data_IF_223544767179
#
_entry.id   IF_223544767179
#
_cell.length_a   1.000
_cell.length_b   1.000
_cell.length_c   1.000
_cell.angle_alpha   90.00
_cell.angle_beta   90.00
_cell.angle_gamma   90.00
#
_symmetry.space_group_name_H-M   'P 1'
#
loop_
_entity.id
_entity.type
_entity.pdbx_description
1 polymer ?
#
# COMPACT_ATOMS: atom_id res chain seq x y z
N UNK A 1 17.17 9.22 25.08
CA UNK A 1 15.78 9.79 25.05
C UNK A 1 14.64 8.86 24.63
N UNK A 2 14.41 8.57 25.12
CA UNK A 2 13.26 7.18 25.29
C UNK A 2 12.19 7.71 24.77
N UNK A 3 12.61 6.99 23.31
CA UNK A 3 11.16 6.86 22.66
C UNK A 3 9.55 6.35 22.89
N UNK A 4 9.30 6.78 22.96
CA UNK A 4 7.49 6.09 23.47
C UNK A 4 7.29 5.60 22.43
N UNK A 5 7.17 4.32 23.87
CA UNK A 5 6.79 2.69 23.01
C UNK A 5 5.55 2.56 23.24
N UNK A 6 4.52 3.27 22.91
CA UNK A 6 3.31 3.20 23.03
C UNK A 6 2.25 4.95 22.28
N UNK A 7 1.22 4.46 21.46
CA UNK A 7 0.33 5.50 20.72
C UNK A 7 -0.71 5.21 21.60
N UNK A 8 -0.93 5.96 22.42
CA UNK A 8 -2.35 5.92 23.68
C UNK A 8 -1.92 4.51 24.76
N UNK A 9 -3.39 3.72 24.16
CA UNK A 9 -3.40 2.53 24.68
C UNK A 9 -2.76 1.67 23.76
N UNK A 10 -2.33 1.57 22.80
CA UNK A 10 -1.69 0.38 21.96
C UNK A 10 -0.15 1.02 22.24
N UNK A 11 0.40 -0.57 22.56
CA UNK A 11 1.66 -0.90 22.51
C UNK A 11 2.30 -0.95 21.22
N UNK A 12 3.67 -0.04 20.79
CA UNK A 12 4.36 -0.96 19.10
C UNK A 12 4.90 -2.12 19.11
N UNK A 13 5.05 -2.73 19.84
CA UNK A 13 5.20 -4.32 19.73
C UNK A 13 4.15 -5.16 19.44
N UNK A 14 2.73 -4.98 20.10
CA UNK A 14 1.48 -5.39 19.80
C UNK A 14 1.13 -5.46 18.13
N UNK A 15 1.24 -4.11 17.50
CA UNK A 15 1.07 -3.89 16.32
C UNK A 15 2.33 -4.51 15.15
N UNK A 16 3.29 -4.49 15.48
CA UNK A 16 4.07 -5.27 15.15
C UNK A 16 3.92 -6.11 14.52
N UNK A 17 3.74 -7.59 16.06
CA UNK A 17 3.08 -8.84 16.34
C UNK A 17 2.08 -8.92 15.49
N UNK A 18 0.96 -8.31 15.36
CA UNK A 18 0.05 -8.39 14.19
C UNK A 18 -0.10 -8.55 13.23
N UNK A 19 0.83 -7.20 12.66
CA UNK A 19 1.32 -7.63 11.21
C UNK A 19 2.24 -8.51 10.32
N UNK A 20 2.87 -8.62 11.12
CA UNK A 20 3.98 -10.12 11.14
C UNK A 20 3.22 -11.27 11.25
N UNK A 21 2.26 -11.80 12.42
CA UNK A 21 1.81 -12.40 12.20
C UNK A 21 0.50 -12.77 10.41
N UNK A 22 -0.08 -11.92 10.54
CA UNK A 22 -0.82 -12.14 9.25
C UNK A 22 -0.07 -11.82 7.56
N UNK A 23 1.17 -11.16 7.73
CA UNK A 23 2.37 -11.32 6.30
C UNK A 23 2.77 -13.21 6.56
N UNK A 24 3.01 -13.35 7.79
CA UNK A 24 3.44 -14.81 7.86
C UNK A 24 3.03 -15.65 7.43
N UNK A 25 1.05 -15.56 7.74
CA UNK A 25 -0.12 -16.73 7.27
C UNK A 25 0.49 -16.41 5.77
N UNK A 26 0.41 -15.15 5.14
CA UNK A 26 0.12 -15.00 3.49
C UNK A 26 1.41 -15.63 2.92
N UNK A 27 2.68 -15.93 3.82
CA UNK A 27 3.40 -16.40 2.99
C UNK A 27 3.37 -17.73 2.90
N UNK A 28 3.64 -18.59 4.05
CA UNK A 28 2.38 -20.06 4.52
C UNK A 28 1.77 -19.94 3.17
N UNK A 29 0.44 -19.75 2.80
CA UNK A 29 -0.76 -19.53 1.93
C UNK A 29 0.33 -19.93 0.92
N UNK A 30 0.88 -18.72 0.32
CA UNK A 30 1.70 -18.92 -0.66
C UNK A 30 2.63 -20.15 -1.26
N UNK A 31 3.40 -20.57 -0.22
CA UNK A 31 4.49 -21.84 0.14
C UNK A 31 3.31 -23.29 -0.04
N UNK A 32 2.43 -23.24 0.11
CA UNK A 32 1.73 -24.12 0.55
C UNK A 32 1.12 -24.07 -1.14
N UNK A 33 0.91 -23.51 -1.37
CA UNK A 33 0.15 -23.39 -2.77
C UNK A 33 1.13 -23.49 -4.18
N UNK A 34 2.01 -23.19 -3.91
CA UNK A 34 3.61 -23.31 -5.04
C UNK A 34 4.03 -24.91 -5.06
N UNK A 35 4.39 -25.17 -2.95
CA UNK A 35 5.54 -26.42 -2.96
C UNK A 35 4.07 -27.46 -2.71
N UNK A 36 3.17 -27.69 -2.37
CA UNK A 36 2.28 -28.84 -1.99
C UNK A 36 1.45 -28.95 -3.27
N UNK A 37 0.87 -28.01 -3.62
CA UNK A 37 -0.54 -28.41 -4.63
C UNK A 37 0.24 -28.70 -5.86
N UNK A 38 0.99 -28.02 -6.51
CA UNK A 38 1.95 -28.02 -8.04
C UNK A 38 2.74 -28.74 -7.98
N UNK A 39 3.90 -29.35 -7.43
CA UNK A 39 5.23 -29.93 -7.07
C UNK A 39 4.96 -31.20 -6.24
N UNK A 40 4.19 -31.42 -5.35
CA UNK A 40 4.11 -32.51 -4.26
C UNK A 40 2.55 -33.60 -5.17
N UNK A 41 1.97 -32.71 -6.14
CA UNK A 41 0.60 -33.52 -6.11
C UNK A 41 0.70 -33.21 -7.74
N UNK A 42 0.86 -32.13 -8.26
CA UNK A 42 0.61 -32.34 -9.97
C UNK A 42 1.63 -32.32 -10.65
N UNK A 43 2.84 -32.69 -10.12
CA UNK A 43 4.41 -33.07 -11.22
C UNK A 43 4.52 -31.87 -12.24
N UNK A 44 3.99 -30.78 -12.64
CA UNK A 44 3.63 -29.85 -13.39
C UNK A 44 4.79 -29.27 -13.49
N UNK A 45 5.64 -28.40 -14.35
CA UNK A 45 6.33 -27.68 -15.10
C UNK A 45 5.60 -26.21 -14.48
N UNK A 46 6.92 -25.31 -13.60
CA UNK A 46 6.35 -23.94 -13.29
C UNK A 46 5.72 -23.23 -14.66
N UNK A 47 4.67 -22.81 -14.41
CA UNK A 47 3.78 -22.00 -15.67
C UNK A 47 4.18 -20.44 -15.11
N UNK A 48 3.34 -19.90 -16.32
CA UNK A 48 3.46 -18.30 -15.94
C UNK A 48 2.99 -17.80 -14.90
N UNK A 49 1.47 -18.00 -14.49
CA UNK A 49 0.59 -18.02 -13.46
C UNK A 49 1.85 -17.81 -11.94
N UNK A 50 2.77 -18.46 -12.19
CA UNK A 50 3.68 -19.01 -10.54
C UNK A 50 4.59 -17.51 -10.85
N UNK A 51 5.13 -17.05 -11.72
CA UNK A 51 6.01 -15.72 -11.84
C UNK A 51 5.02 -14.55 -11.30
N UNK A 52 3.34 -14.21 -12.12
CA UNK A 52 2.91 -13.11 -11.02
C UNK A 52 2.39 -13.36 -9.77
N UNK A 53 2.31 -14.61 -9.43
CA UNK A 53 2.37 -15.26 -7.80
C UNK A 53 3.86 -14.28 -6.97
N UNK A 54 4.91 -14.86 -7.46
CA UNK A 54 5.87 -14.70 -6.53
C UNK A 54 6.54 -12.99 -6.65
N UNK A 55 6.12 -12.55 -8.21
CA UNK A 55 5.69 -11.38 -8.17
C UNK A 55 5.06 -10.06 -7.16
N UNK A 56 3.37 -11.45 -7.16
CA UNK A 56 2.71 -10.46 -5.86
C UNK A 56 3.77 -10.70 -4.67
N UNK A 57 4.10 -11.58 -4.36
CA UNK A 57 4.48 -11.99 -2.83
C UNK A 57 5.79 -10.90 -2.90
N UNK A 58 6.85 -11.10 -3.55
CA UNK A 58 8.12 -9.99 -3.99
C UNK A 58 7.90 -8.48 -3.19
N UNK A 59 6.69 -8.19 -4.17
CA UNK A 59 5.75 -6.34 -3.72
C UNK A 59 5.39 -6.81 -2.45
N UNK A 60 4.73 -7.67 -1.76
CA UNK A 60 4.31 -7.50 -0.66
C UNK A 60 5.41 -7.46 0.63
N UNK A 61 6.43 -8.32 0.38
CA UNK A 61 7.78 -8.24 0.95
C UNK A 61 8.29 -6.92 1.10
N UNK A 62 8.64 -6.39 -0.28
CA UNK A 62 9.19 -4.91 -0.18
C UNK A 62 8.06 -3.85 0.39
N UNK A 63 6.99 -4.18 0.37
CA UNK A 63 6.08 -2.88 1.03
C UNK A 63 6.05 -2.86 2.68
N UNK A 64 6.39 -4.67 2.94
CA UNK A 64 6.58 -4.41 4.24
C UNK A 64 7.96 -3.63 4.98
N UNK A 65 8.84 -4.44 4.41
CA UNK A 65 10.44 -4.27 4.48
C UNK A 65 10.49 -2.61 5.24
N UNK A 66 9.93 -1.67 3.56
CA UNK A 66 9.89 -0.44 4.13
C UNK A 66 9.12 0.38 4.67
N UNK A 67 7.93 -0.58 5.56
CA UNK A 67 7.01 -0.14 6.28
C UNK A 67 7.94 -0.19 7.77
N UNK A 68 9.04 -1.25 8.13
CA UNK A 68 8.91 -1.42 8.97
C UNK A 68 10.31 -0.24 9.67
N UNK A 69 10.79 -0.27 8.19
CA UNK A 69 11.91 0.73 8.34
C UNK A 69 11.68 2.30 8.19
N UNK A 70 10.76 1.99 7.30
CA UNK A 70 10.71 4.02 6.69
C UNK A 70 9.30 4.65 8.22
N UNK A 71 8.24 3.37 8.04
CA UNK A 71 6.97 4.12 8.52
C UNK A 71 6.51 4.13 9.97
N UNK A 72 7.12 2.72 10.30
CA UNK A 72 6.30 2.64 12.13
C UNK A 72 7.06 3.35 12.97
N UNK A 73 8.75 3.75 12.63
CA UNK A 73 9.29 4.46 13.83
C UNK A 73 8.71 6.09 14.03
N UNK A 74 8.67 6.56 12.69
CA UNK A 74 7.91 8.37 12.69
C UNK A 74 6.48 8.46 13.13
N UNK A 75 5.80 6.94 12.76
CA UNK A 75 4.36 7.64 13.02
C UNK A 75 3.98 6.98 14.37
N UNK A 76 4.61 6.51 14.97
CA UNK A 76 4.50 6.29 16.45
C UNK A 76 5.11 7.63 17.29
N UNK A 77 6.24 8.45 16.96
CA UNK A 77 6.51 9.66 17.33
C UNK A 77 5.01 10.57 16.82
N UNK A 78 4.99 11.02 15.75
CA UNK A 78 4.20 11.88 15.21
C UNK A 78 2.95 11.50 16.05
N UNK A 79 2.03 10.25 16.28
CA UNK A 79 0.75 9.95 16.86
C UNK A 79 1.13 10.15 18.51
N UNK A 80 2.09 9.79 18.87
CA UNK A 80 2.47 10.44 20.40
C UNK A 80 2.67 11.46 20.94
N UNK A 81 2.60 12.28 20.15
CA UNK A 81 3.34 13.74 20.70
C UNK A 81 1.84 14.45 20.98
N UNK A 82 0.90 14.58 20.47
CA UNK A 82 -0.57 15.20 21.22
C UNK A 82 -1.02 14.53 22.50
N UNK A 83 -0.85 13.46 22.65
CA UNK A 83 -1.18 13.20 24.12
C UNK A 83 -0.19 13.15 24.63
N UNK A 84 0.78 13.51 24.93
CA UNK A 84 1.85 13.63 25.66
C UNK A 84 2.25 15.09 26.43
N UNK A 85 1.67 16.19 25.33
CA UNK A 85 2.35 17.84 25.48
C UNK A 85 0.82 18.50 25.97
N UNK A 86 -0.03 18.09 25.51
CA UNK A 86 -1.28 19.12 26.44
C UNK A 86 -1.48 20.60 25.53
N UNK A 87 -0.54 20.98 25.22
CA UNK A 87 0.12 22.34 24.53
C UNK A 87 -0.03 22.25 22.95
N UNK A 88 -1.07 22.90 22.43
CA UNK A 88 -1.11 23.18 21.04
C UNK A 88 -0.30 24.70 20.78
N UNK A 89 0.90 24.58 21.26
CA UNK A 89 1.90 25.94 21.36
C UNK A 89 3.27 25.12 19.94
N UNK A 90 2.64 25.66 19.05
CA UNK A 90 3.69 26.07 17.58
C UNK A 90 4.53 24.97 17.72
N UNK A 91 3.45 24.10 16.33
CA UNK A 91 4.62 23.03 15.49
C UNK A 91 6.08 23.71 15.15
N UNK A 92 7.19 22.91 15.62
CA UNK A 92 7.98 23.74 15.04
C UNK A 92 8.71 22.62 13.50
N UNK A 93 9.12 23.95 12.83
CA UNK A 93 9.15 23.35 10.92
C UNK A 93 9.48 22.01 10.77
N UNK A 94 10.47 21.32 12.06
CA UNK A 94 11.38 20.30 11.92
C UNK A 94 10.09 19.32 12.01
N UNK A 95 8.52 19.81 12.99
CA UNK A 95 8.06 18.54 12.61
C UNK A 95 6.90 18.03 11.44
N UNK A 96 6.78 19.10 10.68
CA UNK A 96 6.25 19.76 9.56
C UNK A 96 6.84 18.62 8.39
N UNK A 97 8.28 18.79 8.32
CA UNK A 97 8.99 17.89 7.50
C UNK A 97 9.10 16.60 7.90
N UNK A 98 8.90 16.73 8.85
CA UNK A 98 9.17 14.93 9.54
C UNK A 98 7.83 14.02 8.93
N UNK A 99 6.39 14.89 9.22
CA UNK A 99 5.43 14.45 8.50
C UNK A 99 5.25 14.62 7.23
N UNK A 100 5.79 15.21 5.95
CA UNK A 100 5.75 15.33 4.99
C UNK A 100 6.48 13.57 4.22
N UNK A 101 7.80 13.77 4.69
CA UNK A 101 8.26 12.82 4.82
C UNK A 101 7.44 11.53 5.02
N UNK A 102 6.99 10.93 6.25
CA UNK A 102 6.25 9.98 6.87
C UNK A 102 5.09 10.04 5.61
N UNK A 103 4.31 10.75 5.25
CA UNK A 103 3.36 11.04 4.25
C UNK A 103 3.61 9.80 3.34
N UNK A 104 4.98 10.66 2.81
CA UNK A 104 5.61 10.16 1.15
C UNK A 104 5.99 8.82 1.16
N UNK A 105 6.41 7.88 2.01
CA UNK A 105 6.44 6.78 2.37
C UNK A 105 5.87 5.98 2.70
N UNK A 106 4.75 6.49 3.70
CA UNK A 106 3.26 5.90 3.96
C UNK A 106 2.50 5.41 2.09
N UNK A 107 2.74 6.54 1.41
CA UNK A 107 1.84 6.61 0.31
C UNK A 107 2.69 5.35 -0.83
N UNK A 108 3.99 5.51 -0.64
CA UNK A 108 5.04 4.64 -1.57
C UNK A 108 4.36 3.03 -1.08
N UNK A 109 4.05 2.74 0.52
CA UNK A 109 4.08 1.67 0.81
C UNK A 109 2.40 1.22 0.48
N UNK A 110 1.55 2.17 0.42
CA UNK A 110 0.38 1.41 0.34
C UNK A 110 0.41 1.03 -1.77
N UNK A 111 0.73 2.41 -2.46
CA UNK A 111 0.70 1.84 -3.51
C UNK A 111 1.22 0.89 -3.74
N UNK A 112 2.92 0.27 -3.56
CA UNK A 112 3.84 -1.27 -3.18
C UNK A 112 1.86 -2.06 -3.24
N UNK A 113 1.98 -2.12 -1.54
CA UNK A 113 0.35 -2.96 -1.09
C UNK A 113 -0.22 -3.29 -2.03
N UNK A 114 -1.31 -2.08 -2.67
CA UNK A 114 -2.19 -2.26 -3.72
C UNK A 114 -1.85 -3.02 -4.93
N UNK A 115 -0.79 -2.76 -5.48
CA UNK A 115 -0.14 -3.19 -6.66
C UNK A 115 0.10 -4.88 -5.98
N UNK A 116 0.72 -5.10 -5.31
CA UNK A 116 0.75 -6.41 -4.56
C UNK A 116 -0.85 -6.88 -4.74
N UNK A 117 -1.87 -6.57 -4.43
CA UNK A 117 -3.68 -6.90 -4.16
C UNK A 117 -3.92 -7.23 -5.48
N UNK A 118 -3.97 -6.42 -6.27
CA UNK A 118 -3.93 -6.27 -7.38
C UNK A 118 -3.92 -7.83 -8.25
N UNK A 119 -2.32 -7.56 -8.56
CA UNK A 119 -1.40 -8.88 -8.64
C UNK A 119 -2.06 -10.20 -8.23
N UNK A 120 -1.93 -10.45 -7.25
CA UNK A 120 -2.93 -11.88 -6.85
C UNK A 120 -4.45 -11.91 -7.13
N UNK A 121 -5.05 -10.53 -7.81
CA UNK A 121 -6.62 -11.00 -8.35
C UNK A 121 -6.39 -10.79 -9.47
N UNK A 122 -5.26 -10.73 -10.46
CA UNK A 122 -5.21 -11.18 -11.71
C UNK A 122 -4.28 -12.37 -11.71
N UNK A 123 -3.47 -13.08 -10.65
CA UNK A 123 -3.41 -14.31 -10.87
C UNK A 123 -4.38 -15.26 -10.33
N UNK A 124 -5.30 -14.95 -9.89
CA UNK A 124 -6.65 -15.54 -9.50
C UNK A 124 -7.55 -15.51 -10.93
N UNK A 125 -7.96 -14.70 -11.34
CA UNK A 125 -8.07 -14.41 -12.94
C UNK A 125 -7.65 -15.38 -14.15
N UNK A 126 -6.35 -15.03 -14.19
CA UNK A 126 -5.79 -16.17 -15.06
C UNK A 126 -5.60 -17.81 -14.82
N UNK A 127 -6.01 -18.16 -13.50
CA UNK A 127 -6.23 -19.75 -13.07
C UNK A 127 -7.44 -19.97 -13.75
N UNK A 128 -8.90 -19.00 -12.94
CA UNK A 128 -10.06 -19.19 -13.84
C UNK A 128 -9.94 -19.14 -15.14
N UNK A 129 -9.33 -18.71 -16.00
CA UNK A 129 -9.13 -18.62 -17.58
C UNK A 129 -9.28 -19.78 -18.24
N UNK A 130 -7.94 -20.68 -17.66
CA UNK A 130 -7.92 -22.01 -17.94
C UNK A 130 -9.05 -22.97 -17.25
N UNK A 131 -9.95 -22.90 -16.56
CA UNK A 131 -10.77 -23.92 -15.97
C UNK A 131 -12.39 -23.23 -16.92
N UNK A 132 -12.15 -22.01 -17.19
CA UNK A 132 -13.18 -21.12 -18.16
C UNK A 132 -13.48 -21.32 -19.77
N UNK A 133 -11.80 -21.79 -19.96
CA UNK A 133 -11.67 -21.81 -22.08
C UNK A 133 -12.38 -22.64 -22.63
N UNK A 134 -12.68 -23.98 -21.51
CA UNK A 134 -14.17 -24.86 -21.85
C UNK A 134 -15.24 -24.48 -22.35
N UNK A 135 -16.04 -23.29 -21.76
CA UNK A 135 -16.97 -23.20 -21.21
C UNK A 135 -17.57 -22.06 -22.30
N UNK A 136 -17.61 -21.32 -23.74
CA UNK A 136 -18.06 -20.38 -24.41
C UNK A 136 -18.86 -19.44 -23.58
N UNK A 137 -20.33 -20.15 -22.96
CA UNK A 137 -21.26 -18.57 -22.31
C UNK A 137 -20.34 -18.04 -21.17
N UNK A 138 -19.55 -18.55 -20.50
CA UNK A 138 -18.50 -18.05 -19.19
C UNK A 138 -17.54 -17.11 -19.73
N UNK A 139 -17.09 -16.99 -20.91
CA UNK A 139 -15.97 -16.45 -21.07
C UNK A 139 -16.32 -14.83 -21.19
N UNK A 140 -17.62 -14.47 -21.56
CA UNK A 140 -17.87 -13.35 -21.53
C UNK A 140 -18.14 -12.43 -19.47
N UNK A 141 -18.86 -13.48 -19.23
CA UNK A 141 -18.40 -12.99 -17.27
C UNK A 141 -16.94 -13.04 -17.35
N UNK A 142 -15.97 -13.72 -17.74
CA UNK A 142 -14.43 -13.80 -17.43
C UNK A 142 -14.08 -11.92 -17.81
N UNK A 143 -14.07 -11.92 -19.11
CA UNK A 143 -14.23 -10.24 -19.75
C UNK A 143 -14.57 -9.16 -18.62
N UNK A 144 -15.50 -9.35 -18.17
CA UNK A 144 -16.22 -8.29 -17.53
C UNK A 144 -15.55 -8.51 -16.30
N UNK A 145 -15.42 -9.32 -15.54
CA UNK A 145 -14.61 -9.18 -14.54
C UNK A 145 -13.13 -9.00 -14.63
N UNK A 146 -12.25 -9.14 -15.66
CA UNK A 146 -11.14 -8.50 -15.91
C UNK A 146 -11.26 -6.91 -15.99
N UNK A 147 -12.12 -6.77 -16.84
CA UNK A 147 -12.23 -4.74 -16.91
C UNK A 147 -12.23 -4.36 -16.04
N UNK A 148 -13.14 -4.73 -14.99
CA UNK A 148 -13.39 -4.41 -13.81
C UNK A 148 -12.47 -4.17 -12.76
N UNK A 149 -11.33 -5.44 -12.86
CA UNK A 149 -10.27 -5.42 -12.08
C UNK A 149 -8.93 -4.63 -12.76
N UNK A 150 -9.27 -4.13 -13.87
CA UNK A 150 -8.10 -3.26 -14.54
C UNK A 150 -8.25 -1.67 -13.84
N UNK A 151 -10.17 -1.60 -14.30
CA UNK A 151 -10.44 -0.10 -14.13
C UNK A 151 -9.92 -0.07 -12.43
N UNK A 152 -10.53 -1.00 -11.29
CA UNK A 152 -9.85 -1.06 -9.80
C UNK A 152 -8.73 -0.29 -9.55
N UNK A 153 -7.76 -1.66 -10.68
CA UNK A 153 -6.43 -0.91 -10.42
C UNK A 153 -5.83 0.02 -10.73
N UNK A 154 -6.22 0.43 -11.53
CA UNK A 154 -5.96 2.31 -12.43
C UNK A 154 -6.43 2.88 -11.23
N UNK A 155 -7.79 2.65 -10.66
CA UNK A 155 -8.60 3.83 -9.92
C UNK A 155 -7.32 3.55 -8.61
N UNK A 156 -7.03 2.79 -8.18
CA UNK A 156 -6.31 3.23 -6.62
C UNK A 156 -4.92 3.19 -7.09
N UNK A 157 -4.07 3.09 -8.48
CA UNK A 157 -3.01 3.66 -8.35
C UNK A 157 -3.38 5.43 -8.87
N UNK A 158 -4.20 5.89 -8.93
CA UNK A 158 -4.76 7.29 -9.25
C UNK A 158 -5.08 7.31 -8.16
N UNK A 159 -5.55 7.27 -7.28
CA UNK A 159 -6.23 7.56 -5.85
C UNK A 159 -4.50 7.72 -5.28
N UNK A 160 -3.82 7.27 -5.28
CA UNK A 160 -2.87 7.29 -4.16
C UNK A 160 -1.68 8.00 -4.93
N UNK A 161 -1.93 8.06 -6.35
CA UNK A 161 -0.62 9.42 -6.98
C UNK A 161 -1.28 10.77 -6.54
N UNK A 162 -2.61 11.01 -6.47
CA UNK A 162 -3.47 12.72 -6.00
C UNK A 162 -3.26 12.73 -4.91
N UNK A 163 -3.02 11.67 -3.90
CA UNK A 163 -2.90 11.87 -2.37
C UNK A 163 -1.23 12.01 -1.96
N UNK A 164 -0.37 11.87 -3.17
CA UNK A 164 1.31 12.39 -2.99
C UNK A 164 1.10 13.65 -2.49
N UNK A 165 1.69 14.34 -1.37
CA UNK A 165 1.90 15.73 -1.11
C UNK A 165 2.95 16.58 -2.01
N UNK A 166 3.38 15.82 -3.30
CA UNK A 166 4.37 17.19 -3.68
C UNK A 166 3.41 17.26 -4.82
N UNK A 167 2.20 17.13 -5.02
CA UNK A 167 1.58 17.92 -5.99
C UNK A 167 0.69 18.59 -4.96
N UNK A 168 -0.15 18.45 -3.97
CA UNK A 168 -0.97 19.22 -2.84
C UNK A 168 0.29 20.64 -2.77
N UNK A 169 1.27 20.35 -2.22
CA UNK A 169 2.12 21.63 -1.96
C UNK A 169 2.44 22.52 -3.17
N UNK A 170 2.91 21.57 -4.14
CA UNK A 170 2.54 23.14 -5.29
C UNK A 170 1.65 23.42 -5.70
N UNK A 171 0.40 22.44 -5.60
CA UNK A 171 -1.26 23.66 -6.55
C UNK A 171 -0.99 24.34 -5.08
N UNK A 172 -1.26 23.80 -3.49
CA UNK A 172 -1.60 24.75 -2.65
C UNK A 172 -1.00 26.32 -2.83
N UNK A 173 0.77 26.83 -3.57
CA UNK A 173 1.79 27.55 -3.53
C UNK A 173 1.37 28.18 -4.75
N UNK A 174 1.05 27.48 -6.04
CA UNK A 174 0.52 27.89 -7.56
C UNK A 174 -0.86 28.51 -7.22
N UNK A 175 -1.78 28.19 -5.77
CA UNK A 175 -3.38 28.93 -5.96
C UNK A 175 -2.93 30.09 -4.74
N UNK A 176 -2.06 29.74 -3.60
CA UNK A 176 -1.79 31.01 -2.95
C UNK A 176 -1.21 32.32 -3.71
N UNK A 177 -0.03 31.78 -4.52
CA UNK A 177 0.79 33.01 -5.55
C UNK A 177 -0.34 33.63 -6.34
N UNK A 178 -1.65 32.51 -7.02
CA UNK A 178 -2.65 33.33 -7.58
C UNK A 178 -3.54 34.15 -7.31
N UNK A 179 -3.86 33.59 -5.87
CA UNK A 179 -4.85 34.52 -5.12
C UNK A 179 -4.25 35.85 -5.00
N UNK A 180 -2.96 36.05 -4.56
CA UNK A 180 -1.98 37.10 -3.94
C UNK A 180 -1.72 38.33 -5.40
N UNK A 181 -2.33 37.56 -6.58
CA UNK A 181 -1.96 38.09 -7.78
C UNK A 181 -3.46 38.91 -8.44
N UNK A 182 -4.24 38.40 -7.77
CA UNK A 182 -5.57 39.03 -8.38
C UNK A 182 -5.89 40.01 -6.80
N UNK A 183 -5.24 39.81 -5.56
CA UNK A 183 -5.50 40.91 -4.60
C UNK A 183 -4.63 42.46 -5.18
N UNK A 184 -3.33 42.05 -5.55
CA UNK A 184 -2.62 43.37 -5.92
C UNK A 184 -2.87 43.68 -7.32
N UNK A 185 -3.98 43.27 -8.08
CA UNK A 185 -4.47 43.92 -9.18
C UNK A 185 -5.83 44.74 -9.10
N UNK A 186 -6.29 44.58 -7.45
CA UNK A 186 -7.80 45.22 -7.45
C UNK A 186 -6.86 47.13 -6.52
N UNK A 187 -5.83 46.69 -6.29
CA UNK A 187 -5.44 48.45 -5.63
C UNK A 187 -4.57 48.79 -6.82
#
# INVERSE_FOLDING_TARGET
MAVGSNLGPIPKAAFQVSIGMVFGLAVVAVVVRCFVLRVYIHKKKIQIDDGILFLATGLLISAIVILYQKTIAPGFYLGGFPLYNGQLDEIPDSMVQKSLDFHKWTVAVLMITWLSVCSIKFFFLAFFWKLVDRLPAWKIHWWIVFFFNVVTTIFGVLVFYVSCPHWDIKMYVWFSHKVQSLVLREE
#
